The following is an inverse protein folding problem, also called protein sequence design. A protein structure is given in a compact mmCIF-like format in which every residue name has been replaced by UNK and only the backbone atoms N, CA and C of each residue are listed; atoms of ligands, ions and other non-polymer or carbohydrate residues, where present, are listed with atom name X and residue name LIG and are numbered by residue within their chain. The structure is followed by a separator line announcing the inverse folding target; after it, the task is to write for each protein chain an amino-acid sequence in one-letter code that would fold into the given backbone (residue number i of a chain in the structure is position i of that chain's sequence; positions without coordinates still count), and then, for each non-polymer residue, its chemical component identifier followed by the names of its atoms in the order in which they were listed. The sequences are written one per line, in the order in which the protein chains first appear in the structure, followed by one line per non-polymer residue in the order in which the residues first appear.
data_IF_692978465299
#
_entry.id   IF_692978465299
#
_cell.length_a   1.000
_cell.length_b   1.000
_cell.length_c   1.000
_cell.angle_alpha   90.00
_cell.angle_beta   90.00
_cell.angle_gamma   90.00
#
_symmetry.space_group_name_H-M   'P 1'
#
loop_
_entity.id
_entity.type
_entity.pdbx_description
1 polymer ?
#
# COMPACT_ATOMS: atom_id res chain seq x y z
N UNK A 1 -49.54 -10.47 -43.00
CA UNK A 1 -48.11 -10.94 -42.03
C UNK A 1 -47.02 -10.31 -41.94
N UNK A 2 -46.52 -9.69 -41.05
CA UNK A 2 -45.72 -8.53 -40.64
C UNK A 2 -44.59 -10.00 -40.36
N UNK A 3 -43.56 -9.53 -41.15
CA UNK A 3 -42.23 -10.43 -41.00
C UNK A 3 -41.18 -10.00 -39.35
N UNK A 4 -41.38 -10.81 -38.67
CA UNK A 4 -40.76 -11.17 -37.41
C UNK A 4 -39.04 -10.20 -37.48
N UNK A 5 -39.16 -9.68 -36.27
CA UNK A 5 -37.94 -8.39 -36.35
C UNK A 5 -36.59 -9.52 -36.17
N UNK A 6 -35.77 -8.85 -37.22
CA UNK A 6 -34.47 -9.27 -36.77
C UNK A 6 -33.29 -7.99 -36.01
N UNK A 7 -33.63 -8.99 -34.59
CA UNK A 7 -32.83 -7.91 -33.34
C UNK A 7 -32.24 -8.91 -32.12
N UNK A 8 -31.93 -10.12 -32.94
CA UNK A 8 -30.95 -10.95 -31.86
C UNK A 8 -29.65 -11.22 -32.02
N UNK A 9 -28.64 -10.31 -32.99
CA UNK A 9 -27.38 -10.56 -33.39
C UNK A 9 -26.66 -9.96 -32.25
N UNK A 10 -26.95 -8.94 -31.66
CA UNK A 10 -26.09 -7.64 -30.74
C UNK A 10 -25.50 -8.61 -29.27
N UNK A 11 -26.79 -9.14 -28.68
CA UNK A 11 -26.42 -10.23 -27.35
C UNK A 11 -25.56 -11.16 -27.45
N UNK A 12 -25.27 -11.48 -28.09
CA UNK A 12 -23.69 -12.83 -28.42
C UNK A 12 -22.67 -12.31 -28.10
N UNK A 13 -22.25 -10.83 -28.39
CA UNK A 13 -21.00 -10.55 -28.31
C UNK A 13 -20.76 -10.48 -27.05
N UNK A 14 -21.60 -9.92 -26.19
CA UNK A 14 -20.91 -9.89 -24.97
C UNK A 14 -21.16 -10.75 -24.16
N UNK A 15 -21.76 -12.31 -24.54
CA UNK A 15 -21.98 -13.36 -24.15
C UNK A 15 -20.40 -14.20 -24.07
N UNK A 16 -19.57 -14.30 -24.80
CA UNK A 16 -18.00 -14.90 -24.18
C UNK A 16 -17.75 -15.17 -22.67
N UNK A 17 -18.56 -14.23 -21.59
CA UNK A 17 -18.60 -14.23 -20.64
C UNK A 17 -19.71 -15.13 -19.62
N UNK A 18 -20.67 -15.55 -20.07
CA UNK A 18 -21.68 -16.75 -19.57
C UNK A 18 -21.12 -17.78 -18.67
N UNK A 19 -19.74 -18.01 -19.60
CA UNK A 19 -19.15 -19.28 -19.03
C UNK A 19 -18.31 -19.62 -17.90
N UNK A 20 -18.37 -18.32 -17.14
CA UNK A 20 -17.51 -18.73 -15.98
C UNK A 20 -18.53 -18.64 -14.71
N UNK A 21 -17.65 -19.80 -13.72
CA UNK A 21 -17.94 -20.02 -12.61
C UNK A 21 -18.27 -19.02 -11.48
N UNK A 22 -18.89 -18.57 -10.79
CA UNK A 22 -19.09 -18.00 -9.73
C UNK A 22 -18.03 -18.36 -9.30
N UNK A 23 -16.89 -17.67 -8.79
CA UNK A 23 -15.71 -18.44 -7.58
C UNK A 23 -14.85 -17.10 -7.36
N UNK A 24 -14.50 -17.48 -6.42
CA UNK A 24 -12.86 -16.41 -6.03
C UNK A 24 -11.97 -16.15 -6.84
N UNK A 25 -11.76 -15.08 -7.38
CA UNK A 25 -11.03 -14.67 -8.41
C UNK A 25 -9.75 -14.54 -8.14
N UNK A 26 -8.84 -14.41 -8.89
CA UNK A 26 -7.59 -12.98 -8.36
C UNK A 26 -7.17 -11.82 -8.23
N UNK A 27 -8.67 -11.46 -8.82
CA UNK A 27 -8.57 -10.05 -8.18
C UNK A 27 -9.34 -9.67 -6.89
N UNK A 28 -9.74 -10.68 -5.64
CA UNK A 28 -10.41 -10.49 -5.06
C UNK A 28 -9.34 -10.12 -3.54
N UNK A 29 -9.86 -8.82 -3.14
CA UNK A 29 -9.05 -7.71 -2.58
C UNK A 29 -8.34 -9.03 -0.99
N UNK A 30 -7.43 -9.10 -0.44
CA UNK A 30 -6.73 -9.64 0.53
C UNK A 30 -7.11 -8.32 1.73
N UNK A 31 -7.62 -8.62 2.74
CA UNK A 31 -7.72 -7.85 3.96
C UNK A 31 -6.82 -8.12 5.38
N UNK A 32 -6.36 -8.73 4.97
CA UNK A 32 -5.44 -9.74 6.65
C UNK A 32 -3.86 -9.63 6.27
N UNK A 33 -3.54 -8.86 5.17
CA UNK A 33 -1.93 -8.89 4.73
C UNK A 33 -1.41 -7.46 5.03
N UNK A 34 -1.57 -6.60 6.25
CA UNK A 34 -0.98 -5.42 6.81
C UNK A 34 -2.34 -4.05 6.59
N UNK A 35 -1.84 -2.86 6.17
CA UNK A 35 -2.97 -1.77 6.12
C UNK A 35 -3.67 -1.80 5.16
N UNK A 36 -2.99 -2.05 4.15
CA UNK A 36 -3.30 -1.93 2.54
C UNK A 36 -4.18 -3.14 2.39
N UNK A 37 -5.01 -3.51 1.74
CA UNK A 37 -5.57 -4.52 0.82
C UNK A 37 -4.91 -4.89 0.11
N UNK A 38 -4.65 -6.36 -0.71
CA UNK A 38 -4.01 -6.82 -1.38
C UNK A 38 -4.47 -7.76 -2.33
N UNK A 39 -3.94 -7.51 -3.66
CA UNK A 39 -3.39 -6.33 -4.30
C UNK A 39 -3.89 -5.11 -3.89
N UNK A 40 -3.30 -3.51 -4.03
CA UNK A 40 -3.74 -2.52 -3.75
C UNK A 40 -4.64 -1.94 -5.03
N UNK A 41 -6.27 -1.69 -4.94
CA UNK A 41 -6.69 -1.16 -6.12
C UNK A 41 -6.40 0.36 -6.69
N UNK A 42 -6.38 0.65 -7.44
CA UNK A 42 -6.47 2.08 -8.19
C UNK A 42 -6.68 2.94 -7.25
N UNK A 43 -5.89 3.99 -6.68
CA UNK A 43 -6.53 5.04 -5.50
C UNK A 43 -5.92 5.87 -7.17
N UNK A 44 -6.32 7.57 -6.45
CA UNK A 44 -6.05 8.81 -7.12
C UNK A 44 -6.20 9.77 -5.89
N UNK A 45 -5.20 10.15 -5.67
CA UNK A 45 -4.50 11.54 -5.25
C UNK A 45 -4.72 12.84 -6.10
N UNK A 46 -5.54 13.66 -5.38
CA UNK A 46 -5.67 15.22 -6.02
C UNK A 46 -5.47 16.20 -5.61
N UNK A 47 -5.31 17.37 -6.54
CA UNK A 47 -5.65 18.27 -5.39
C UNK A 47 -6.27 19.62 -4.38
N UNK A 48 -7.62 18.81 -4.67
CA UNK A 48 -8.84 18.45 -3.80
C UNK A 48 -7.95 18.21 -2.21
N UNK A 49 -7.95 16.91 -2.51
CA UNK A 49 -7.31 16.38 -1.21
C UNK A 49 -6.20 16.96 -0.89
N UNK A 50 -5.39 17.55 -1.53
CA UNK A 50 -4.17 18.22 -0.90
C UNK A 50 -4.90 19.45 -0.44
N UNK A 51 -5.57 20.33 -0.32
CA UNK A 51 -5.94 21.34 0.32
C UNK A 51 -6.72 21.01 1.45
N UNK A 52 -7.77 19.93 1.24
CA UNK A 52 -8.03 19.16 2.49
C UNK A 52 -7.28 19.37 3.49
N UNK A 53 -6.28 18.04 3.15
CA UNK A 53 -5.10 17.94 4.18
C UNK A 53 -4.53 18.88 4.42
N UNK A 54 -4.20 19.65 3.86
CA UNK A 54 -3.63 21.53 4.48
C UNK A 54 -4.56 22.15 5.24
N UNK A 55 -5.55 22.32 5.44
CA UNK A 55 -6.90 22.60 6.53
C UNK A 55 -6.86 21.93 7.66
N UNK A 56 -6.90 20.74 6.99
CA UNK A 56 -6.88 19.75 8.30
C UNK A 56 -5.81 19.69 8.94
N UNK A 57 -4.27 20.04 8.69
CA UNK A 57 -3.17 20.08 9.31
C UNK A 57 -3.13 20.70 9.94
N UNK A 58 -3.71 22.22 9.43
CA UNK A 58 -3.57 23.74 10.15
C UNK A 58 -4.73 23.35 11.10
N UNK A 59 -5.65 22.70 11.36
CA UNK A 59 -6.88 23.25 12.37
C UNK A 59 -6.01 22.43 13.21
N UNK A 60 -5.44 21.22 12.90
CA UNK A 60 -4.92 19.97 14.30
C UNK A 60 -3.87 20.77 14.88
N UNK A 61 -2.74 21.67 14.32
CA UNK A 61 -1.41 22.19 14.85
C UNK A 61 -2.43 23.32 16.00
N UNK A 62 -3.68 24.01 15.29
CA UNK A 62 -4.38 25.43 16.17
C UNK A 62 -4.78 24.38 17.40
N UNK A 63 -5.59 23.21 17.35
CA UNK A 63 -5.89 22.74 18.52
C UNK A 63 -5.20 22.02 19.25
N UNK A 64 -3.42 21.92 19.01
CA UNK A 64 -2.49 21.26 19.71
C UNK A 64 -2.61 19.46 19.91
N UNK A 65 -3.60 18.91 18.73
CA UNK A 65 -3.99 17.93 18.84
C UNK A 65 -3.37 16.76 17.74
N UNK A 66 -1.80 16.48 18.63
CA UNK A 66 -0.64 15.54 18.15
C UNK A 66 -1.01 13.94 17.61
N UNK A 67 -1.86 13.58 18.23
CA UNK A 67 -2.00 12.03 18.47
C UNK A 67 -2.18 11.38 16.75
N UNK A 68 -2.94 12.36 15.65
CA UNK A 68 -3.26 11.83 14.40
C UNK A 68 -1.91 12.27 13.72
N UNK A 69 -0.81 13.19 14.26
CA UNK A 69 0.26 13.60 13.56
C UNK A 69 1.59 12.17 13.87
N UNK A 70 1.01 11.91 14.79
CA UNK A 70 2.45 10.72 15.97
C UNK A 70 1.95 9.26 15.40
N UNK A 71 0.77 9.00 14.60
CA UNK A 71 0.32 7.70 14.47
C UNK A 71 0.99 8.04 12.80
N UNK A 72 0.78 9.02 12.03
CA UNK A 72 1.31 9.17 10.94
C UNK A 72 2.91 9.36 10.67
N UNK A 73 3.31 9.46 11.72
CA UNK A 73 5.18 9.39 11.73
C UNK A 73 5.38 8.07 12.14
N UNK A 74 4.75 7.39 12.93
CA UNK A 74 4.85 6.41 13.43
C UNK A 74 4.58 4.99 12.02
N UNK A 75 3.67 5.47 11.38
CA UNK A 75 3.26 5.03 9.88
C UNK A 75 4.74 4.63 8.99
N UNK A 76 4.71 6.35 9.09
CA UNK A 76 6.22 6.64 7.87
C UNK A 76 7.32 6.00 8.93
N UNK A 77 7.67 5.92 9.91
CA UNK A 77 8.91 5.57 10.81
C UNK A 77 8.74 3.50 10.16
N UNK A 78 7.61 3.55 10.67
CA UNK A 78 7.70 1.78 9.98
C UNK A 78 8.15 1.17 8.84
N UNK A 79 7.64 2.17 7.76
CA UNK A 79 7.38 1.52 6.11
C UNK A 79 8.23 2.20 5.41
N UNK A 80 9.09 3.18 5.95
CA UNK A 80 10.46 3.61 4.78
C UNK A 80 11.33 3.59 5.01
N UNK A 81 12.01 2.56 5.80
CA UNK A 81 13.17 2.32 6.02
C UNK A 81 14.08 2.27 4.48
N UNK A 82 14.90 1.95 4.25
CA UNK A 82 16.01 2.06 3.38
C UNK A 82 15.92 -0.15 3.34
N UNK A 83 15.46 -0.59 1.94
CA UNK A 83 15.69 -1.79 1.78
C UNK A 83 16.96 -2.17 1.85
N UNK A 84 17.29 -3.56 2.27
CA UNK A 84 18.66 -4.56 2.34
C UNK A 84 18.96 -4.68 0.73
N UNK A 85 20.03 -4.68 0.92
CA UNK A 85 20.79 -5.33 -0.53
C UNK A 85 20.14 -6.29 -0.34
N UNK A 86 20.19 -7.13 -1.67
CA UNK A 86 19.50 -9.02 -1.73
C UNK A 86 21.06 -9.66 -2.28
N UNK A 87 20.99 -10.82 -1.95
CA UNK A 87 22.02 -11.86 -2.16
C UNK A 87 22.17 -11.88 -3.41
N UNK A 88 23.08 -12.33 -4.23
CA UNK A 88 23.69 -12.67 -5.23
C UNK A 88 23.25 -13.63 -6.15
N UNK A 89 21.86 -13.81 -7.23
CA UNK A 89 21.11 -14.71 -7.27
C UNK A 89 19.96 -14.97 -6.61
N UNK A 90 19.71 -13.71 -6.11
CA UNK A 90 18.24 -13.77 -5.66
C UNK A 90 17.38 -13.10 -6.76
N UNK A 91 16.71 -13.45 -7.18
CA UNK A 91 15.54 -12.53 -8.44
C UNK A 91 14.31 -13.13 -8.33
N UNK A 92 13.92 -12.33 -8.47
CA UNK A 92 12.07 -12.56 -8.84
C UNK A 92 12.04 -13.42 -10.27
N UNK A 93 11.51 -14.56 -9.67
CA UNK A 93 11.19 -15.72 -11.05
C UNK A 93 10.25 -15.05 -12.40
N UNK A 94 10.76 -15.47 -12.85
CA UNK A 94 9.95 -15.35 -14.47
C UNK A 94 9.30 -16.13 -14.82
N UNK A 95 8.12 -16.39 -15.60
CA UNK A 95 7.41 -17.35 -15.92
C UNK A 95 8.13 -18.02 -17.29
N UNK A 96 8.08 -19.59 -16.89
CA UNK A 96 8.78 -20.24 -18.05
C UNK A 96 8.44 -20.66 -19.46
N UNK A 97 9.62 -20.14 -20.21
CA UNK A 97 9.12 -20.14 -21.52
C UNK A 97 8.42 -21.62 -21.92
N UNK A 98 7.75 -21.50 -23.62
CA UNK A 98 7.43 -22.72 -23.73
C UNK A 98 6.70 -23.48 -23.55
N UNK A 99 5.82 -22.86 -22.01
CA UNK A 99 4.13 -23.88 -21.45
C UNK A 99 3.19 -23.28 -22.26
N UNK A 100 3.45 -22.19 -22.73
CA UNK A 100 1.87 -21.37 -23.03
C UNK A 100 2.49 -20.83 -24.36
N UNK A 101 1.37 -20.17 -25.37
CA UNK A 101 1.86 -19.40 -26.18
C UNK A 101 1.91 -17.93 -25.52
N UNK A 102 2.90 -16.97 -26.21
CA UNK A 102 2.85 -15.78 -25.57
C UNK A 102 2.28 -14.83 -25.47
N UNK A 103 1.13 -15.13 -26.18
CA UNK A 103 -0.54 -14.03 -25.93
C UNK A 103 -1.94 -14.49 -24.52
N UNK A 104 -1.14 -15.65 -23.88
CA UNK A 104 -2.24 -16.29 -23.46
C UNK A 104 -2.08 -15.99 -22.10
N UNK A 105 -2.77 -15.70 -21.10
CA UNK A 105 -3.45 -15.10 -19.79
C UNK A 105 -2.37 -16.21 -18.63
N UNK A 106 -2.25 -17.32 -18.77
CA UNK A 106 -1.69 -17.82 -17.87
C UNK A 106 0.12 -16.78 -17.26
N UNK A 107 0.07 -15.72 -18.55
CA UNK A 107 1.57 -14.59 -18.15
C UNK A 107 1.19 -14.21 -17.03
N UNK A 108 0.00 -13.22 -17.23
CA UNK A 108 -0.43 -12.07 -15.87
C UNK A 108 -1.31 -13.10 -15.05
N UNK A 109 -1.52 -14.29 -14.81
CA UNK A 109 -1.92 -14.53 -13.71
C UNK A 109 -0.50 -15.49 -13.21
N UNK A 110 0.53 -15.98 -14.11
CA UNK A 110 1.33 -15.87 -13.20
C UNK A 110 2.04 -14.80 -11.64
N UNK A 111 2.19 -14.03 -12.50
CA UNK A 111 2.67 -12.57 -12.27
C UNK A 111 1.96 -11.97 -10.92
N UNK A 112 0.30 -12.01 -11.46
CA UNK A 112 -0.46 -11.78 -10.31
C UNK A 112 -0.02 -12.88 -8.80
N UNK A 113 -0.51 -14.07 -9.12
CA UNK A 113 -0.31 -15.15 -8.08
C UNK A 113 0.83 -14.73 -6.69
N UNK A 114 2.17 -14.58 -7.80
CA UNK A 114 3.57 -14.19 -7.36
C UNK A 114 2.97 -13.48 -6.34
N UNK A 115 3.09 -12.16 -6.92
CA UNK A 115 2.84 -10.67 -5.98
C UNK A 115 2.06 -10.90 -4.65
N UNK A 116 0.71 -11.47 -5.12
CA UNK A 116 -0.23 -11.59 -4.14
C UNK A 116 -0.11 -12.93 -3.10
N UNK A 117 1.32 -13.73 -3.02
CA UNK A 117 1.84 -14.24 -2.13
C UNK A 117 2.40 -13.77 -1.39
N UNK A 118 3.41 -12.84 -2.17
CA UNK A 118 4.55 -11.86 -1.20
C UNK A 118 3.92 -10.48 -1.15
N UNK A 119 3.20 -10.69 0.05
CA UNK A 119 2.47 -9.19 0.24
C UNK A 119 3.19 -8.55 1.05
N UNK A 120 3.09 -6.82 1.13
CA UNK A 120 4.08 -5.96 2.49
C UNK A 120 4.37 -6.87 3.36
N UNK A 121 3.27 -7.53 4.25
CA UNK A 121 3.91 -8.42 5.13
C UNK A 121 4.88 -9.41 5.35
N UNK A 122 5.14 -9.66 4.29
CA UNK A 122 6.29 -10.95 3.76
C UNK A 122 7.66 -10.30 3.08
N UNK A 123 7.89 -9.03 3.51
CA UNK A 123 9.03 -8.00 2.36
C UNK A 123 10.22 -8.85 3.38
N UNK A 124 10.72 -9.42 3.67
CA UNK A 124 11.72 -9.60 4.06
C UNK A 124 12.72 -8.91 4.15
N UNK A 125 13.62 -8.35 3.28
CA UNK A 125 14.04 -7.40 2.60
C UNK A 125 14.14 -5.89 3.25
N UNK A 126 12.97 -5.27 4.02
CA UNK A 126 12.33 -4.09 4.55
C UNK A 126 12.44 -4.12 6.09
N UNK A 127 13.11 -3.87 6.65
CA UNK A 127 13.72 -4.09 7.72
C UNK A 127 12.79 -2.91 8.73
N UNK A 128 11.36 -3.60 8.97
CA UNK A 128 10.44 -2.71 9.72
C UNK A 128 10.90 -2.39 11.35
N UNK A 129 11.60 -3.07 12.04
CA UNK A 129 11.61 -3.31 13.54
C UNK A 129 13.18 -3.22 13.79
N UNK A 130 13.61 -1.97 13.91
CA UNK A 130 15.03 -2.28 13.71
C UNK A 130 15.51 -0.24 14.24
N UNK A 131 16.42 0.15 15.04
CA UNK A 131 16.72 1.20 15.24
C UNK A 131 16.92 1.88 14.14
N UNK A 132 15.79 3.24 13.79
CA UNK A 132 16.30 3.93 12.66
C UNK A 132 16.77 5.21 13.21
N UNK A 133 18.32 5.21 12.75
CA UNK A 133 19.21 6.52 13.60
C UNK A 133 18.87 7.83 13.05
N UNK A 134 18.08 7.91 11.47
CA UNK A 134 17.88 8.53 11.19
C UNK A 134 16.53 9.76 11.58
N UNK A 135 16.09 9.32 12.16
CA UNK A 135 14.61 9.28 12.76
C UNK A 135 14.47 9.59 14.38
N UNK A 136 13.69 10.69 14.92
CA UNK A 136 13.06 10.40 16.47
C UNK A 136 12.57 9.78 16.72
N UNK A 137 13.42 8.70 17.73
CA UNK A 137 12.64 7.23 18.38
C UNK A 137 11.21 7.61 19.12
N UNK A 138 11.12 9.05 19.51
CA UNK A 138 9.65 8.57 20.25
C UNK A 138 9.10 10.10 19.96
N UNK A 139 7.71 10.24 20.71
CA UNK A 139 6.54 11.18 20.46
C UNK A 139 7.64 12.57 21.43
N UNK A 140 8.61 12.19 22.27
CA UNK A 140 9.36 12.96 22.78
C UNK A 140 10.24 14.23 21.81
N UNK A 141 10.58 13.39 21.31
CA UNK A 141 11.75 13.66 20.42
C UNK A 141 11.30 14.81 19.36
N UNK A 142 10.35 15.27 19.53
CA UNK A 142 9.52 16.17 18.43
C UNK A 142 9.22 18.00 18.84
N UNK A 143 8.76 18.53 17.66
CA UNK A 143 9.71 20.13 18.50
C UNK A 143 8.21 20.65 19.61
N UNK A 144 7.31 19.69 19.26
CA UNK A 144 6.29 20.24 19.93
C UNK A 144 6.47 20.21 21.44
N UNK A 145 7.54 19.17 21.84
CA UNK A 145 8.20 18.74 23.41
C UNK A 145 9.26 20.02 23.38
N UNK A 146 9.57 20.70 23.38
CA UNK A 146 10.55 21.83 23.22
C UNK A 146 11.04 22.00 24.66
N UNK A 147 9.40 22.24 25.80
CA UNK A 147 9.45 23.00 26.96
C UNK A 147 10.17 21.83 27.69
N UNK A 148 9.56 20.52 27.54
CA UNK A 148 9.58 19.60 28.75
C UNK A 148 11.56 19.66 28.73
N UNK A 149 12.40 19.30 27.00
CA UNK A 149 13.62 18.94 27.02
C UNK A 149 14.44 20.12 27.33
N UNK A 150 13.95 21.58 27.21
CA UNK A 150 14.58 22.47 28.06
C UNK A 150 14.53 22.65 29.76
N UNK A 151 13.35 22.12 29.90
CA UNK A 151 13.09 21.91 31.04
C UNK A 151 14.09 21.00 31.88
N UNK A 152 14.44 19.94 31.34
CA UNK A 152 15.51 18.91 31.56
C UNK A 152 16.74 18.88 31.80
N UNK A 153 16.92 19.79 30.60
CA UNK A 153 18.43 20.69 30.55
C UNK A 153 18.54 21.46 31.85
N UNK A 154 17.75 22.49 31.74
CA UNK A 154 18.08 23.36 32.90
C UNK A 154 18.53 22.43 34.33
N UNK A 155 17.48 21.35 34.16
CA UNK A 155 17.88 20.30 35.91
C UNK A 155 19.02 19.73 35.76
N UNK A 156 19.88 19.53 34.62
CA UNK A 156 21.10 19.12 34.14
C UNK A 156 22.26 19.61 34.19
N UNK A 157 21.89 21.09 34.39
CA UNK A 157 23.02 21.93 34.01
C UNK A 157 23.43 22.75 36.00
N UNK A 158 21.86 22.68 36.10
CA UNK A 158 22.46 22.51 37.75
C UNK A 158 22.87 21.87 39.33
N UNK A 159 23.65 20.70 38.62
CA UNK A 159 24.00 19.70 38.98
C UNK A 159 25.70 19.42 38.42
#
# INVERSE_FOLDING_TARGET
MLKRTHLLGWRRFLDKHKSRRKRPNDNNPDMNQGPVEWLPRPVRFTWAHVDELQQWSMRKQLDADYDELNKFRDFHREWSQHPTRPVLGDYEPKMPRKIYKDNHVARVRFLYRWHRANSPKHWLWLPRTGSAPERRAHASDYPENWKVLRDADLQRSSR
#
